data_IF_692254022978
#
_entry.id   IF_692254022978
#
_cell.length_a   1.000
_cell.length_b   1.000
_cell.length_c   1.000
_cell.angle_alpha   90.00
_cell.angle_beta   90.00
_cell.angle_gamma   90.00
#
_symmetry.space_group_name_H-M   'P 1'
#
loop_
_entity.id
_entity.type
_entity.pdbx_description
1 polymer ?
#
# COMPACT_ATOMS: atom_id res chain seq x y z
N UNK A 1 -7.50 -12.94 -12.82
CA UNK A 1 -7.05 -11.06 -12.25
C UNK A 1 -7.57 -11.68 -11.02
N UNK A 2 -6.63 -11.16 -9.69
CA UNK A 2 -6.72 -10.68 -8.57
C UNK A 2 -8.21 -10.11 -8.02
N UNK A 3 -8.97 -10.72 -7.21
CA UNK A 3 -10.06 -9.78 -6.86
C UNK A 3 -9.31 -8.38 -6.92
N UNK A 4 -10.43 -6.66 -6.53
CA UNK A 4 -10.08 -5.41 -6.19
C UNK A 4 -10.34 -6.02 -4.73
N UNK A 5 -9.59 -5.83 -4.10
CA UNK A 5 -9.57 -5.75 -2.44
C UNK A 5 -9.84 -4.40 -1.82
N UNK A 6 -9.21 -3.40 -2.53
CA UNK A 6 -9.49 -2.51 -1.77
C UNK A 6 -10.85 -1.38 -2.53
N UNK A 7 -11.57 -1.05 -1.27
CA UNK A 7 -12.76 -0.44 -1.55
C UNK A 7 -12.27 1.30 -1.85
N UNK A 8 -13.12 2.28 -2.77
CA UNK A 8 -12.43 3.54 -2.56
C UNK A 8 -12.23 4.44 -1.28
N UNK A 9 -12.59 3.87 -0.35
CA UNK A 9 -13.25 4.29 1.03
C UNK A 9 -11.30 3.78 1.48
N UNK A 10 -11.17 2.82 1.55
CA UNK A 10 -10.16 2.07 2.23
C UNK A 10 -8.69 3.10 1.87
N UNK A 11 -8.41 3.24 0.07
CA UNK A 11 -7.58 4.13 -0.25
C UNK A 11 -8.17 5.72 0.62
N UNK A 12 -8.84 5.86 0.45
CA UNK A 12 -9.36 7.80 1.05
C UNK A 12 -8.49 7.61 2.53
N UNK A 13 -8.76 6.58 3.56
CA UNK A 13 -8.45 6.95 5.02
C UNK A 13 -6.61 6.69 4.68
N UNK A 14 -5.75 5.67 3.20
CA UNK A 14 -3.87 6.02 3.59
C UNK A 14 -4.18 7.25 3.15
N UNK A 15 -4.41 8.01 1.90
CA UNK A 15 -4.04 8.88 1.07
C UNK A 15 -3.48 10.15 2.15
N UNK A 16 -4.02 10.31 3.27
CA UNK A 16 -3.49 11.41 4.48
C UNK A 16 -2.33 11.16 5.05
N UNK A 17 -1.67 9.67 4.91
CA UNK A 17 -0.51 9.55 5.53
C UNK A 17 0.46 8.91 5.07
N UNK A 18 0.63 9.30 3.41
CA UNK A 18 1.45 9.14 2.50
C UNK A 18 2.29 10.40 2.97
N UNK A 19 3.78 9.67 2.25
CA UNK A 19 5.20 10.75 2.39
C UNK A 19 4.85 11.49 1.33
N UNK A 20 3.83 11.98 1.32
CA UNK A 20 3.09 13.02 -0.33
C UNK A 20 4.52 13.87 -0.42
N UNK A 21 5.15 14.22 -1.51
CA UNK A 21 6.12 15.35 -1.70
C UNK A 21 7.56 14.94 -0.85
N UNK A 22 7.90 13.82 -0.10
CA UNK A 22 8.70 13.41 0.03
C UNK A 22 9.53 13.11 -1.05
N UNK A 23 9.10 11.55 -1.25
CA UNK A 23 9.46 10.59 -1.89
C UNK A 23 9.22 10.99 -3.59
N UNK A 24 8.87 11.89 -4.05
CA UNK A 24 8.22 12.39 -5.36
C UNK A 24 6.59 12.50 -5.69
N UNK A 25 6.41 12.96 -6.84
CA UNK A 25 4.73 13.44 -7.27
C UNK A 25 3.89 11.58 -6.88
N UNK A 26 2.87 11.66 -6.45
CA UNK A 26 1.90 10.26 -6.68
C UNK A 26 1.92 9.66 -7.67
N UNK A 27 2.46 8.29 -7.12
CA UNK A 27 2.58 7.47 -8.14
C UNK A 27 0.99 7.17 -8.84
N UNK A 28 0.79 7.26 -10.37
CA UNK A 28 -0.38 7.26 -11.42
C UNK A 28 -0.99 5.76 -10.77
N UNK A 29 0.04 4.91 -10.28
CA UNK A 29 -0.82 3.43 -9.55
C UNK A 29 -0.47 3.73 -8.11
N UNK A 30 -1.13 4.25 -7.24
CA UNK A 30 -1.02 4.26 -6.01
C UNK A 30 -1.89 3.31 -5.34
N UNK A 31 -3.11 3.31 -6.10
CA UNK A 31 -4.38 2.20 -5.97
C UNK A 31 -3.63 0.56 -5.90
N UNK A 32 -2.95 0.55 -7.43
CA UNK A 32 -2.62 -0.93 -7.64
C UNK A 32 -1.74 -1.19 -7.11
N UNK A 33 -0.55 -0.09 -5.80
CA UNK A 33 0.50 -0.39 -4.81
C UNK A 33 -0.43 -1.18 -3.72
N UNK A 34 -1.61 -0.12 -3.19
CA UNK A 34 -2.34 -0.55 -2.14
C UNK A 34 -2.63 -1.96 -2.07
N UNK A 35 -3.98 -2.49 -3.66
CA UNK A 35 -4.53 -3.66 -3.51
C UNK A 35 -3.35 -4.81 -3.50
N UNK A 36 -2.05 -4.70 -4.01
CA UNK A 36 -1.14 -5.67 -3.69
C UNK A 36 -0.74 -5.96 -2.35
N UNK A 37 -0.16 -4.73 -1.40
CA UNK A 37 0.35 -4.91 -0.32
C UNK A 37 -0.87 -5.36 0.54
N UNK A 38 -1.89 -4.93 0.53
CA UNK A 38 -3.18 -5.93 1.28
C UNK A 38 -3.48 -7.28 0.72
N UNK A 39 -3.47 -7.64 -0.86
CA UNK A 39 -3.11 -8.99 -1.07
C UNK A 39 -2.10 -9.42 -0.20
N UNK A 40 -0.66 -9.16 -0.41
CA UNK A 40 0.78 -9.39 0.25
C UNK A 40 -0.21 -10.45 1.70
N UNK A 41 -0.35 -9.22 2.69
CA UNK A 41 -0.84 -9.39 4.01
C UNK A 41 -1.79 -9.71 4.32
N UNK A 42 -2.58 -10.30 3.08
CA UNK A 42 -3.59 -11.30 2.96
C UNK A 42 -3.52 -12.98 3.13
N UNK A 43 -2.58 -12.80 1.94
CA UNK A 43 -1.97 -14.41 1.62
C UNK A 43 -0.54 -14.62 2.34
N UNK A 44 0.16 -14.09 2.47
CA UNK A 44 1.28 -13.85 3.47
C UNK A 44 2.37 -14.72 2.19
N UNK A 45 1.82 -14.46 1.38
CA UNK A 45 2.86 -14.93 0.04
C UNK A 45 4.44 -14.40 0.30
N UNK A 46 5.41 -15.34 -0.36
CA UNK A 46 6.69 -14.72 -0.20
C UNK A 46 6.64 -13.29 -1.33
N UNK A 47 7.62 -12.44 -0.95
CA UNK A 47 7.36 -11.21 -2.48
C UNK A 47 7.63 -11.73 -3.71
N UNK A 48 8.51 -12.60 -3.78
CA UNK A 48 8.67 -13.06 -5.02
C UNK A 48 7.37 -13.32 -5.89
N UNK A 49 6.37 -14.06 -5.85
CA UNK A 49 5.69 -14.70 -6.19
C UNK A 49 4.22 -13.34 -5.93
N UNK A 50 5.06 -11.98 -6.44
CA UNK A 50 3.60 -10.81 -7.06
C UNK A 50 3.38 -11.14 -7.87
N UNK A 51 1.89 -11.31 -8.43
CA UNK A 51 1.74 -11.12 -9.73
C UNK A 51 1.99 -9.64 -10.33
N UNK A 52 2.77 -10.25 -11.55
CA UNK A 52 3.31 -9.57 -12.13
C UNK A 52 2.10 -8.21 -13.17
N UNK A 53 0.48 -8.28 -13.02
CA UNK A 53 -0.04 -7.82 -12.65
C UNK A 53 0.18 -6.37 -11.65
N UNK A 54 0.45 -6.35 -10.90
CA UNK A 54 1.30 -5.21 -9.87
C UNK A 54 2.28 -4.71 -10.19
N UNK A 55 3.12 -4.98 -11.37
CA UNK A 55 4.43 -5.02 -11.69
C UNK A 55 5.31 -5.46 -11.07
N UNK A 56 6.91 -5.12 -11.18
CA UNK A 56 8.24 -5.44 -10.51
C UNK A 56 8.03 -5.51 -9.15
N UNK A 57 8.31 -6.90 -8.49
CA UNK A 57 8.09 -7.12 -7.12
C UNK A 57 8.92 -6.35 -6.03
N UNK A 58 10.20 -5.90 -6.91
CA UNK A 58 11.34 -5.30 -6.34
C UNK A 58 10.97 -3.43 -5.80
N UNK A 59 9.77 -3.45 -6.93
CA UNK A 59 9.70 -1.93 -7.06
C UNK A 59 8.72 -1.88 -5.84
N UNK A 60 8.01 -2.69 -5.75
CA UNK A 60 6.69 -2.94 -4.54
C UNK A 60 7.41 -2.89 -3.14
N UNK A 61 8.59 -4.18 -2.80
CA UNK A 61 8.84 -4.13 -1.97
C UNK A 61 10.31 -2.62 -1.19
N UNK A 62 10.31 -2.24 -2.24
CA UNK A 62 11.09 -0.80 -1.98
C UNK A 62 10.23 0.01 -1.49
N UNK A 63 8.87 0.08 -2.24
CA UNK A 63 7.35 1.01 -1.63
C UNK A 63 7.37 0.65 -0.55
N UNK A 64 7.62 -0.45 -0.08
CA UNK A 64 6.46 -0.81 1.65
C UNK A 64 7.57 -0.60 2.11
N UNK A 65 9.10 -0.84 1.94
CA UNK A 65 9.93 -0.37 2.92
C UNK A 65 10.04 1.31 3.32
N UNK A 66 9.94 2.10 2.11
CA UNK A 66 9.81 3.68 2.11
C UNK A 66 8.29 3.78 3.43
N UNK A 67 7.04 3.40 2.85
CA UNK A 67 6.28 3.75 3.57
C UNK A 67 6.24 3.22 5.15
N UNK A 68 6.57 1.88 5.84
CA UNK A 68 7.51 1.31 6.86
C UNK A 68 8.01 2.25 7.72
N UNK A 69 9.35 2.80 6.73
CA UNK A 69 10.73 3.89 7.42
C UNK A 69 9.58 5.13 7.27
N UNK A 70 8.44 5.69 7.10
CA UNK A 70 7.83 6.71 7.10
C UNK A 70 6.84 6.36 8.26
N UNK A 71 6.44 5.74 8.85
CA UNK A 71 5.39 4.94 9.51
C UNK A 71 4.50 5.13 9.42
N UNK A 72 3.58 5.47 8.10
CA UNK A 72 2.25 5.29 7.24
C UNK A 72 1.35 4.16 7.99
N UNK A 73 1.80 2.86 7.91
CA UNK A 73 1.30 2.18 8.37
C UNK A 73 0.86 1.99 9.90
N UNK A 74 1.79 2.37 10.81
CA UNK A 74 1.44 3.06 12.37
C UNK A 74 -0.22 4.13 12.51
N UNK A 75 0.26 5.09 11.67
CA UNK A 75 -0.37 6.32 11.21
C UNK A 75 -1.76 5.95 10.91
N UNK A 76 -2.14 4.80 9.50
CA UNK A 76 -3.32 3.89 9.44
C UNK A 76 -4.08 3.52 10.62
N UNK A 77 -3.20 2.77 11.22
CA UNK A 77 -3.88 1.72 12.77
C UNK A 77 -3.97 2.64 13.44
N UNK A 78 -3.28 3.60 13.97
CA UNK A 78 -3.70 4.68 15.04
C UNK A 78 -5.41 5.16 14.61
N UNK A 79 -5.51 5.59 12.91
CA UNK A 79 -6.58 5.96 12.44
C UNK A 79 -8.03 5.39 13.08
N UNK A 80 -7.34 3.78 12.43
CA UNK A 80 -8.90 2.90 12.31
C UNK A 80 -9.09 2.50 13.80
N UNK A 81 -7.97 2.81 14.42
CA UNK A 81 -8.50 2.20 16.17
C UNK A 81 -8.94 3.43 16.98
N UNK A 82 -9.16 4.47 16.34
CA UNK A 82 -9.47 5.54 16.89
C UNK A 82 -10.88 6.29 15.68
N UNK A 83 -11.93 5.31 15.53
CA UNK A 83 -12.69 6.15 14.49
C UNK A 83 -13.64 6.84 15.35
N UNK A 84 -13.14 8.61 14.88
CA UNK A 84 -14.06 9.69 15.19
C UNK A 84 -15.77 9.25 15.04
#
# INVERSE_FOLDING_TARGET
MPRRELNDEDGELVRPHLPIGQYGPYPEHLRDQLEWLIWRFRTGSPWRDVPEAYGSWSRVYDRFAQWRAAGVFAAVMEADLNPR
#
